data_IF_109898350577
#
_entry.id   IF_109898350577
#
_cell.length_a   1.000
_cell.length_b   1.000
_cell.length_c   1.000
_cell.angle_alpha   90.00
_cell.angle_beta   90.00
_cell.angle_gamma   90.00
#
_symmetry.space_group_name_H-M   'P 1'
#
loop_
_entity.id
_entity.type
_entity.pdbx_description
1 polymer ?
#
# COMPACT_ATOMS: atom_id res chain seq x y z
N UNK A 1 71.58 27.81 20.30
CA UNK A 1 70.02 27.29 20.65
C UNK A 1 68.85 28.30 21.11
N UNK A 2 67.62 27.73 19.63
CA UNK A 2 66.63 27.84 19.71
C UNK A 2 66.17 27.63 18.64
N UNK A 3 65.21 26.20 18.96
CA UNK A 3 64.51 25.45 18.42
C UNK A 3 63.27 26.19 17.29
N UNK A 4 63.89 26.02 15.85
CA UNK A 4 62.19 25.98 15.23
C UNK A 4 61.42 25.08 14.96
N UNK A 5 60.24 25.15 15.45
CA UNK A 5 59.37 24.36 15.45
C UNK A 5 57.98 23.95 13.97
N UNK A 6 58.23 23.02 13.33
CA UNK A 6 58.01 22.89 12.01
C UNK A 6 56.01 22.58 13.05
N UNK A 7 55.50 23.74 12.65
CA UNK A 7 53.54 23.09 12.87
C UNK A 7 53.09 22.71 11.86
N UNK A 8 53.13 20.90 12.33
CA UNK A 8 52.38 20.01 11.42
C UNK A 8 51.06 20.56 10.83
N UNK A 9 50.99 20.35 9.28
CA UNK A 9 50.33 20.12 8.44
C UNK A 9 48.87 19.04 8.46
N UNK A 10 47.93 19.10 9.69
CA UNK A 10 46.88 18.92 9.70
C UNK A 10 45.85 18.33 8.51
N UNK A 11 45.93 17.27 7.92
CA UNK A 11 45.31 16.66 6.65
C UNK A 11 44.24 15.95 7.14
N UNK A 12 42.91 17.59 7.20
CA UNK A 12 41.85 16.41 7.80
C UNK A 12 40.90 16.37 6.58
N UNK A 13 40.95 14.52 6.66
CA UNK A 13 40.69 13.79 5.96
C UNK A 13 39.07 13.54 6.69
N UNK A 14 38.32 14.93 5.78
CA UNK A 14 36.46 14.26 6.07
C UNK A 14 36.09 13.43 5.22
N UNK A 15 35.97 12.32 5.84
CA UNK A 15 35.63 10.77 5.32
C UNK A 15 33.87 11.76 5.23
N UNK A 16 33.59 11.92 3.51
CA UNK A 16 32.46 11.58 3.80
C UNK A 16 32.10 10.28 3.83
N UNK A 17 31.12 10.22 4.71
CA UNK A 17 30.53 8.61 4.48
C UNK A 17 29.10 8.64 4.02
N UNK A 18 29.15 7.92 2.96
CA UNK A 18 27.82 7.68 2.63
C UNK A 18 26.98 7.55 3.09
N UNK A 19 25.85 8.58 3.62
CA UNK A 19 24.35 7.88 3.97
C UNK A 19 23.71 6.96 3.26
N UNK A 20 23.81 6.11 4.37
CA UNK A 20 23.20 4.85 3.36
C UNK A 20 21.43 5.10 3.56
N UNK A 21 21.17 4.97 2.27
CA UNK A 21 19.66 5.57 2.15
C UNK A 21 18.79 4.26 2.63
N UNK A 22 18.24 4.46 3.74
CA UNK A 22 17.27 3.67 4.68
C UNK A 22 16.23 3.07 3.55
N UNK A 23 16.30 1.82 3.56
CA UNK A 23 15.15 1.00 2.27
C UNK A 23 13.77 1.66 2.77
N UNK A 24 12.75 1.96 1.76
CA UNK A 24 11.67 2.48 1.62
C UNK A 24 10.61 1.44 2.40
N UNK A 25 9.80 2.49 3.42
CA UNK A 25 8.44 1.24 4.17
C UNK A 25 8.20 0.39 3.23
N UNK A 26 7.63 -0.49 3.61
CA UNK A 26 6.73 -1.56 2.51
C UNK A 26 5.53 -0.38 2.16
N UNK A 27 4.69 -0.63 1.06
CA UNK A 27 3.57 0.17 0.64
C UNK A 27 2.36 -0.47 1.49
N UNK A 28 1.23 -0.41 2.25
CA UNK A 28 0.51 -0.33 3.28
C UNK A 28 -0.61 -0.20 2.21
N UNK A 29 -1.50 -1.78 2.87
CA UNK A 29 -2.88 -1.96 1.94
C UNK A 29 -3.90 -2.41 3.02
N UNK A 30 -4.49 -1.73 3.02
CA UNK A 30 -5.88 -1.96 4.12
C UNK A 30 -7.19 -2.60 3.29
N UNK A 31 -7.39 -3.29 3.55
CA UNK A 31 -8.68 -3.69 2.96
C UNK A 31 -9.79 -4.18 4.01
N UNK A 32 -11.11 -3.31 4.04
CA UNK A 32 -12.30 -3.45 4.70
C UNK A 32 -13.28 -4.30 3.87
N UNK A 33 -13.47 -5.37 4.05
CA UNK A 33 -14.12 -6.46 3.53
C UNK A 33 -15.34 -6.95 4.11
N UNK A 34 -16.58 -7.32 3.57
CA UNK A 34 -17.29 -8.57 4.28
C UNK A 34 -17.13 -10.08 3.83
N UNK A 35 -17.45 -10.63 4.91
CA UNK A 35 -16.39 -12.24 5.14
C UNK A 35 -17.35 -12.92 4.79
N UNK A 36 -18.38 -13.20 3.26
CA UNK A 36 -19.11 -13.95 2.82
C UNK A 36 -19.31 -13.91 1.43
N UNK A 37 -20.17 -14.86 1.19
CA UNK A 37 -20.07 -15.29 -0.72
C UNK A 37 -21.08 -14.00 -0.76
N UNK A 38 -21.10 -13.10 -2.10
CA UNK A 38 -20.25 -13.58 -3.39
C UNK A 38 -19.22 -13.01 -2.94
N UNK A 39 -18.54 -11.95 -2.15
CA UNK A 39 -16.98 -11.72 -2.43
C UNK A 39 -16.23 -12.67 -1.88
N UNK A 40 -15.90 -13.71 -1.76
CA UNK A 40 -14.94 -14.90 -1.38
C UNK A 40 -14.28 -15.29 -2.40
N UNK A 41 -14.68 -15.29 -3.61
CA UNK A 41 -14.01 -15.70 -5.16
C UNK A 41 -13.05 -14.27 -5.09
N UNK A 42 -13.01 -12.95 -5.29
CA UNK A 42 -12.45 -11.54 -5.01
C UNK A 42 -11.65 -11.63 -3.97
N UNK A 43 -11.76 -12.07 -2.71
CA UNK A 43 -10.86 -11.94 -1.83
C UNK A 43 -10.32 -12.75 -1.76
N UNK A 44 -9.74 -13.56 -2.23
CA UNK A 44 -9.29 -15.32 -3.03
C UNK A 44 -8.20 -14.37 -3.69
N UNK A 45 -8.87 -13.94 -4.62
CA UNK A 45 -7.76 -13.67 -6.08
C UNK A 45 -6.86 -11.74 -5.63
N UNK A 46 -7.90 -11.40 -4.56
CA UNK A 46 -6.95 -10.04 -4.42
C UNK A 46 -5.52 -10.56 -3.29
N UNK A 47 -6.11 -11.46 -2.09
CA UNK A 47 -4.82 -12.11 -1.15
C UNK A 47 -3.57 -12.69 -2.36
N UNK A 48 -4.03 -13.56 -3.36
CA UNK A 48 -3.05 -13.95 -3.93
C UNK A 48 -2.54 -12.76 -4.75
N UNK A 49 -2.76 -12.07 -5.13
CA UNK A 49 -2.51 -10.98 -5.81
C UNK A 49 -1.13 -10.55 -4.67
N UNK A 50 -2.06 -9.70 -3.67
CA UNK A 50 -1.35 -8.79 -2.48
C UNK A 50 0.13 -9.58 -1.98
N UNK A 51 -0.22 -11.35 -1.62
CA UNK A 51 1.13 -12.05 -1.45
C UNK A 51 2.08 -11.92 -2.09
N UNK A 52 1.97 -11.85 -3.50
CA UNK A 52 2.94 -11.50 -4.85
C UNK A 52 4.06 -11.07 -4.68
N UNK A 53 3.68 -9.57 -3.82
CA UNK A 53 4.64 -8.57 -3.66
C UNK A 53 5.20 -8.85 -2.16
N UNK A 54 5.39 -9.78 -1.34
CA UNK A 54 6.16 -9.96 -0.25
C UNK A 54 6.36 -9.12 0.45
N UNK A 55 7.87 -8.68 0.89
CA UNK A 55 7.84 -7.62 1.80
C UNK A 55 7.57 -6.59 1.25
N UNK A 56 7.49 -5.97 0.06
CA UNK A 56 6.91 -4.76 -0.24
C UNK A 56 5.51 -3.79 -0.01
N UNK A 57 5.22 -5.14 0.48
CA UNK A 57 3.68 -4.82 0.80
C UNK A 57 3.42 -5.21 2.02
N UNK A 58 2.35 -4.41 2.86
CA UNK A 58 2.34 -4.84 4.02
C UNK A 58 0.71 -4.94 4.22
N UNK A 59 -0.15 -5.75 4.49
CA UNK A 59 -1.69 -5.81 4.49
C UNK A 59 -2.26 -5.98 5.41
N UNK A 60 -3.16 -4.96 5.50
CA UNK A 60 -4.02 -5.22 6.84
C UNK A 60 -5.67 -5.56 6.25
N UNK A 61 -6.32 -6.83 6.87
CA UNK A 61 -7.80 -7.30 6.54
C UNK A 61 -8.92 -6.55 7.84
N UNK A 62 -9.45 -6.19 7.39
CA UNK A 62 -10.52 -5.87 8.47
C UNK A 62 -11.86 -6.38 8.00
N UNK A 63 -12.76 -7.22 8.50
CA UNK A 63 -13.84 -7.64 7.94
C UNK A 63 -14.90 -7.00 8.48
N UNK A 64 -15.73 -6.43 8.17
CA UNK A 64 -17.13 -5.57 8.46
C UNK A 64 -17.60 -5.72 9.56
N UNK A 65 -18.17 -7.43 9.42
CA UNK A 65 -18.77 -7.36 11.06
C UNK A 65 -18.17 -7.76 12.24
N UNK A 66 -16.62 -7.67 12.13
CA UNK A 66 -16.18 -7.80 13.32
C UNK A 66 -15.96 -6.71 13.93
N UNK A 67 -16.01 -6.33 15.72
CA UNK A 67 -15.43 -5.02 16.12
C UNK A 67 -14.92 -4.30 15.80
N UNK A 68 -13.31 -5.26 15.13
CA UNK A 68 -12.19 -4.12 14.90
C UNK A 68 -12.24 -3.93 13.08
N UNK A 69 -13.05 -3.90 12.65
CA UNK A 69 -13.99 -3.70 11.52
C UNK A 69 -14.50 -2.38 11.44
N UNK A 70 -15.70 -2.98 12.77
CA UNK A 70 -16.68 -1.53 12.90
C UNK A 70 -15.73 -0.27 13.23
N UNK A 71 -14.75 -0.48 14.51
CA UNK A 71 -14.04 0.41 14.56
C UNK A 71 -13.26 1.01 13.67
N UNK A 72 -12.13 -0.24 12.70
CA UNK A 72 -11.99 0.23 11.44
C UNK A 72 -12.75 1.11 10.28
N UNK A 73 -13.90 1.01 9.83
CA UNK A 73 -14.79 1.39 9.41
C UNK A 73 -15.12 3.41 9.70
N UNK A 74 -15.38 3.25 11.04
CA UNK A 74 -15.31 4.91 11.99
C UNK A 74 -14.51 5.29 11.61
N UNK A 75 -12.89 4.92 12.07
CA UNK A 75 -11.88 5.93 11.57
C UNK A 75 -11.88 5.99 10.47
N UNK A 76 -12.29 5.10 9.13
CA UNK A 76 -12.10 6.01 7.85
C UNK A 76 -13.34 6.61 7.54
N UNK A 77 -14.22 6.38 8.04
CA UNK A 77 -16.08 7.46 7.20
C UNK A 77 -16.08 6.74 6.77
N UNK A 78 -16.76 5.27 6.76
CA UNK A 78 -17.10 4.30 6.33
C UNK A 78 -18.66 4.71 6.43
N UNK A 79 -19.90 5.21 6.11
CA UNK A 79 -21.05 4.72 6.83
C UNK A 79 -22.45 3.66 5.73
N UNK A 80 -21.37 3.44 4.50
CA UNK A 80 -22.67 2.76 3.38
C UNK A 80 -22.33 1.04 3.58
N UNK A 81 -22.85 -0.06 3.34
CA UNK A 81 -22.53 -1.12 3.48
C UNK A 81 -22.02 -1.51 1.69
N UNK A 82 -20.99 -1.25 2.19
CA UNK A 82 -19.91 -1.40 1.19
C UNK A 82 -19.42 -3.17 0.66
N UNK A 83 -19.50 -3.81 0.03
CA UNK A 83 -18.69 -4.75 -0.06
C UNK A 83 -16.80 -5.67 0.30
N UNK A 84 -16.40 -3.97 -0.12
CA UNK A 84 -15.04 -4.33 -0.38
C UNK A 84 -14.59 -2.51 -0.83
N UNK A 85 -13.41 -1.97 0.30
CA UNK A 85 -12.85 -1.13 0.46
C UNK A 85 -11.18 -1.61 0.20
N UNK A 86 -10.34 -1.15 -0.44
CA UNK A 86 -9.03 -1.12 -0.64
C UNK A 86 -8.18 -0.11 -0.71
N UNK A 87 -7.45 0.47 0.83
CA UNK A 87 -6.84 1.54 0.72
C UNK A 87 -5.43 0.94 0.35
N UNK A 88 -4.23 1.84 -1.05
CA UNK A 88 -2.95 1.88 -0.98
C UNK A 88 -2.66 2.90 -0.49
N UNK A 89 -1.60 3.19 0.11
CA UNK A 89 -0.54 3.96 0.86
C UNK A 89 -2.06 5.01 1.75
N UNK A 90 -2.83 4.72 2.20
CA UNK A 90 -4.21 5.06 2.98
C UNK A 90 -5.06 6.02 1.77
N UNK A 91 -4.85 5.81 0.46
CA UNK A 91 -6.25 6.20 -0.56
C UNK A 91 -6.95 5.41 -1.08
N UNK A 92 -7.97 5.52 -1.34
CA UNK A 92 -8.77 4.69 -1.68
C UNK A 92 -9.09 4.81 -3.02
N UNK A 93 -8.52 5.71 -3.38
CA UNK A 93 -8.27 6.08 -5.33
C UNK A 93 -6.48 6.69 -5.43
N UNK A 94 -6.75 5.67 -7.04
CA UNK A 94 -5.33 5.88 -7.18
C UNK A 94 -5.07 6.18 -8.59
N UNK A 95 -4.22 7.13 -9.23
CA UNK A 95 -4.11 7.39 -10.44
C UNK A 95 -3.17 6.39 -10.79
N UNK A 96 -3.47 5.22 -11.84
CA UNK A 96 -2.70 4.38 -12.71
C UNK A 96 -2.99 4.18 -13.89
N UNK A 97 -1.52 4.72 -14.69
CA UNK A 97 -1.57 5.11 -15.96
C UNK A 97 -1.99 5.96 -16.76
N UNK A 98 -2.48 7.19 -15.74
CA UNK A 98 -2.97 8.66 -16.16
C UNK A 98 -4.56 8.23 -15.32
N UNK A 99 -5.84 6.97 -15.75
CA UNK A 99 -6.68 7.03 -15.00
C UNK A 99 -6.81 7.08 -13.74
N UNK A 100 -8.05 7.26 -12.87
CA UNK A 100 -8.56 8.01 -11.52
C UNK A 100 -9.16 6.17 -11.46
N UNK A 101 -8.58 5.71 -10.18
CA UNK A 101 -9.09 4.41 -10.32
C UNK A 101 -9.58 4.19 -8.40
N UNK A 102 -10.94 4.46 -8.44
CA UNK A 102 -11.78 3.93 -6.92
C UNK A 102 -11.72 2.22 -6.97
N UNK A 103 -10.85 2.10 -5.32
CA UNK A 103 -11.10 0.53 -5.37
C UNK A 103 -12.10 -0.04 -4.60
N UNK A 104 -13.33 0.45 -4.64
CA UNK A 104 -14.61 0.27 -3.82
C UNK A 104 -15.38 -0.88 -4.38
N UNK A 105 -15.97 -1.35 -3.85
CA UNK A 105 -17.17 -2.49 -4.15
C UNK A 105 -16.11 -4.10 -4.74
N UNK A 106 -17.38 -4.47 -5.60
CA UNK A 106 -16.81 -5.74 -7.05
C UNK A 106 -15.89 -5.23 -7.79
N UNK A 107 -14.90 -5.95 -8.09
CA UNK A 107 -14.28 -5.39 -9.20
C UNK A 107 -14.83 -5.70 -10.30
N UNK A 108 -15.31 -5.09 -11.87
CA UNK A 108 -16.11 -5.43 -12.70
C UNK A 108 -16.05 -6.17 -13.29
N UNK A 109 -17.44 -6.88 -13.41
CA UNK A 109 -17.63 -8.41 -14.11
C UNK A 109 -17.57 -9.67 -12.67
N UNK A 110 -17.23 -8.90 -11.70
CA UNK A 110 -17.63 -10.20 -10.30
C UNK A 110 -18.45 -9.79 -9.07
N UNK A 111 -19.47 -10.45 -8.52
CA UNK A 111 -20.26 -10.36 -7.87
C UNK A 111 -21.70 -9.57 -8.59
N UNK A 112 -22.71 -9.44 -7.55
CA UNK A 112 -23.84 -8.41 -8.61
C UNK A 112 -23.89 -7.18 -8.77
N UNK A 113 -24.61 -6.77 -10.11
CA UNK A 113 -24.07 -6.18 -10.77
C UNK A 113 -24.23 -4.77 -10.39
N UNK A 114 -25.03 -4.06 -8.94
CA UNK A 114 -25.26 -3.48 -8.27
C UNK A 114 -23.96 -2.51 -7.23
N UNK A 115 -23.57 -3.65 -7.22
CA UNK A 115 -22.80 -3.62 -5.80
C UNK A 115 -20.99 -3.31 -6.40
N UNK A 116 -20.68 -3.42 -8.49
CA UNK A 116 -19.73 -3.50 -8.86
C UNK A 116 -19.11 -2.05 -8.60
N UNK A 117 -18.12 -2.01 -8.53
CA UNK A 117 -17.24 -0.98 -8.61
C UNK A 117 -16.40 -0.93 -10.27
N UNK A 118 -15.59 0.24 -10.57
CA UNK A 118 -15.11 0.40 -12.28
C UNK A 118 -13.65 0.08 -11.87
N UNK A 119 -13.32 -1.04 -11.18
CA UNK A 119 -12.00 -1.70 -11.28
C UNK A 119 -12.11 -2.96 -11.54
N UNK A 120 -10.54 -3.16 -11.79
CA UNK A 120 -10.60 -5.10 -12.30
C UNK A 120 -9.13 -5.27 -10.68
N UNK A 121 -8.71 -6.52 -10.98
CA UNK A 121 -7.42 -6.83 -10.51
C UNK A 121 -5.86 -7.02 -11.14
N UNK A 122 -6.16 -6.39 -12.78
CA UNK A 122 -5.31 -5.73 -13.40
C UNK A 122 -5.24 -4.15 -12.90
N UNK A 123 -5.61 -3.69 -12.80
CA UNK A 123 -5.92 -2.19 -12.24
C UNK A 123 -5.13 -2.30 -10.90
N UNK A 124 -5.37 -3.21 -9.88
CA UNK A 124 -5.22 -3.46 -8.28
C UNK A 124 -3.65 -3.77 -8.89
N UNK A 125 -3.04 -4.71 -9.78
CA UNK A 125 -1.71 -4.95 -9.80
C UNK A 125 -1.15 -3.65 -10.15
N UNK A 126 -1.66 -3.18 -11.19
CA UNK A 126 -1.17 -1.55 -11.93
C UNK A 126 -0.94 -0.50 -10.99
N UNK A 127 -1.62 -0.58 -9.79
CA UNK A 127 -2.17 0.23 -8.83
C UNK A 127 -0.18 -0.13 -7.43
N UNK A 128 -0.44 -1.48 -7.29
CA UNK A 128 0.41 -2.05 -6.64
C UNK A 128 1.72 -2.02 -7.41
N UNK A 129 2.17 -2.22 -8.35
CA UNK A 129 3.46 -1.73 -9.37
C UNK A 129 3.54 -0.70 -9.08
N UNK A 130 2.89 0.53 -9.71
CA UNK A 130 3.61 1.98 -9.31
C UNK A 130 4.06 2.17 -7.79
N UNK A 131 2.90 1.64 -6.51
CA UNK A 131 3.13 2.36 -5.35
C UNK A 131 4.08 1.25 -4.90
N UNK A 132 4.84 -0.14 -5.32
CA UNK A 132 6.29 -0.30 -5.09
C UNK A 132 7.35 -0.29 -5.82
N UNK A 133 7.31 0.47 -6.36
CA UNK A 133 8.07 1.06 -7.85
C UNK A 133 8.49 -0.64 -8.68
N UNK A 134 7.93 -1.21 -8.40
CA UNK A 134 8.25 -2.50 -9.86
C UNK A 134 7.72 -1.97 -11.16
N UNK A 135 8.69 -2.38 -12.00
CA UNK A 135 8.14 -1.31 -13.43
C UNK A 135 7.54 -2.76 -14.22
#
# INVERSE_FOLDING_TARGET
MKKLFPYGLIFLFLFFIPAAALPAPPVSVEILYMNHGPLLSTLKGVRELCNSYGKAVTVSWYDFESPEGEKFMAKKGVHQHLPLVIWIAGKPTVKVKGKEIEFVGFPTGSGPPSFQGKWTLEDLRGALDQATGKK
#
